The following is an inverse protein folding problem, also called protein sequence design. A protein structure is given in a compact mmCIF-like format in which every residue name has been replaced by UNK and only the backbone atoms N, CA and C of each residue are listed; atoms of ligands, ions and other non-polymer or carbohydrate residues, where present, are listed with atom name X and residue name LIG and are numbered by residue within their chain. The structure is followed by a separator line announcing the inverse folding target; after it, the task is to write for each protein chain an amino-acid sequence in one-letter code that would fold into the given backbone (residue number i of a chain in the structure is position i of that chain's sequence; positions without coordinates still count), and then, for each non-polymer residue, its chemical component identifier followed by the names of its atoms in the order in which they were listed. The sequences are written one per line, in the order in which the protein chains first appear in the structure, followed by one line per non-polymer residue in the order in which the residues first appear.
data_IF_565069487800
#
_entry.id   IF_565069487800
#
_cell.length_a   1.000
_cell.length_b   1.000
_cell.length_c   1.000
_cell.angle_alpha   90.00
_cell.angle_beta   90.00
_cell.angle_gamma   90.00
#
_symmetry.space_group_name_H-M   'P 1'
#
loop_
_entity.id
_entity.type
_entity.pdbx_description
1 polymer ?
#
# COMPACT_ATOMS: atom_id res chain seq x y z
N UNK A 1 39.20 -22.82 -15.17
CA UNK A 1 38.40 -23.37 -15.22
C UNK A 1 37.81 -24.82 -14.54
N UNK A 2 38.89 -25.50 -14.19
CA UNK A 2 38.46 -27.48 -13.69
C UNK A 2 39.00 -27.23 -12.02
N UNK A 3 38.17 -25.94 -10.99
CA UNK A 3 38.17 -26.07 -9.85
C UNK A 3 36.30 -26.01 -8.89
N UNK A 4 35.39 -25.87 -10.40
CA UNK A 4 34.05 -25.20 -9.91
C UNK A 4 33.21 -26.24 -10.62
N UNK A 5 33.27 -27.30 -10.02
CA UNK A 5 32.16 -28.29 -10.99
C UNK A 5 30.34 -27.66 -10.95
N UNK A 6 30.28 -26.56 -11.74
CA UNK A 6 29.08 -26.40 -12.03
C UNK A 6 28.49 -26.41 -13.15
N UNK A 7 27.21 -26.30 -13.62
CA UNK A 7 26.52 -26.72 -14.60
C UNK A 7 25.82 -25.83 -15.41
N UNK A 8 26.42 -25.08 -16.62
CA UNK A 8 25.47 -24.20 -17.19
C UNK A 8 23.86 -24.15 -17.14
N UNK A 9 23.12 -23.63 -16.73
CA UNK A 9 21.52 -24.09 -17.16
C UNK A 9 20.82 -22.56 -17.59
N UNK A 10 19.83 -23.31 -18.25
CA UNK A 10 19.20 -22.07 -19.30
C UNK A 10 18.13 -21.19 -18.04
N UNK A 11 17.72 -19.58 -17.38
CA UNK A 11 17.26 -19.40 -17.26
C UNK A 11 15.52 -19.51 -17.14
N UNK A 12 15.07 -20.49 -16.21
CA UNK A 12 13.66 -20.52 -16.95
C UNK A 12 12.71 -20.18 -15.56
N UNK A 13 11.81 -19.85 -15.73
CA UNK A 13 11.01 -18.85 -14.98
C UNK A 13 10.17 -20.29 -14.01
N UNK A 14 10.27 -19.99 -12.38
CA UNK A 14 10.10 -20.88 -11.76
C UNK A 14 8.92 -20.01 -10.82
N UNK A 15 7.90 -20.12 -11.00
CA UNK A 15 6.97 -19.36 -10.43
C UNK A 15 6.87 -19.55 -8.83
N UNK A 16 6.44 -19.15 -7.78
CA UNK A 16 6.62 -19.25 -6.18
C UNK A 16 5.39 -19.13 -5.57
N UNK A 17 4.41 -18.63 -6.82
CA UNK A 17 3.17 -18.11 -6.40
C UNK A 17 2.16 -18.81 -7.49
N UNK A 18 0.93 -19.15 -6.73
CA UNK A 18 0.09 -19.73 -7.79
C UNK A 18 -1.13 -18.50 -7.74
N UNK A 19 -2.22 -18.54 -9.15
CA UNK A 19 -3.13 -17.43 -8.91
C UNK A 19 -4.13 -18.36 -9.64
N UNK A 20 -5.31 -18.08 -9.16
CA UNK A 20 -6.42 -18.45 -9.69
C UNK A 20 -7.27 -17.83 -9.37
N UNK A 21 -8.19 -17.55 -10.25
CA UNK A 21 -9.71 -16.75 -10.66
C UNK A 21 -10.96 -16.83 -9.26
N UNK A 22 -11.36 -16.13 -8.97
CA UNK A 22 -12.41 -16.46 -7.94
C UNK A 22 -13.56 -15.85 -8.51
N UNK A 23 -14.78 -16.18 -7.94
CA UNK A 23 -16.32 -15.79 -8.47
C UNK A 23 -16.61 -14.62 -7.49
N UNK A 24 -15.52 -14.46 -6.44
CA UNK A 24 -16.04 -13.31 -5.83
C UNK A 24 -15.91 -12.26 -6.13
N UNK A 25 -16.35 -10.66 -5.95
CA UNK A 25 -16.43 -9.20 -6.40
C UNK A 25 -16.60 -8.14 -5.27
N UNK A 26 -16.10 -7.33 -6.45
CA UNK A 26 -15.79 -5.92 -5.53
C UNK A 26 -16.85 -5.74 -3.94
N UNK A 27 -18.19 -6.51 -4.12
CA UNK A 27 -18.96 -6.32 -3.36
C UNK A 27 -19.13 -7.56 -2.07
N UNK A 28 -17.76 -8.75 -1.82
CA UNK A 28 -17.66 -9.86 -1.26
C UNK A 28 -16.83 -8.93 0.14
N UNK A 29 -17.16 -9.15 1.12
CA UNK A 29 -16.07 -8.25 2.36
C UNK A 29 -14.95 -8.96 2.67
N UNK A 30 -15.12 -10.29 2.22
CA UNK A 30 -13.65 -10.51 1.99
C UNK A 30 -12.83 -10.47 0.98
N UNK A 31 -13.14 -9.66 0.01
CA UNK A 31 -12.00 -9.32 -1.04
C UNK A 31 -11.42 -7.71 -0.78
N UNK A 32 -9.97 -7.93 -0.55
CA UNK A 32 -9.02 -6.13 -0.43
C UNK A 32 -9.40 -5.49 -1.74
N UNK A 33 -9.76 -4.46 -1.55
CA UNK A 33 -9.85 -3.01 -2.40
C UNK A 33 -8.57 -2.59 -2.19
N UNK A 34 -7.59 -2.79 -1.50
CA UNK A 34 -5.96 -2.06 -1.88
C UNK A 34 -6.04 -1.29 -0.06
N UNK A 35 -6.84 -2.13 0.99
CA UNK A 35 -6.30 -1.87 2.10
C UNK A 35 -5.04 -2.09 2.44
N UNK A 36 -4.82 -1.89 4.07
CA UNK A 36 -2.79 -2.11 3.80
C UNK A 36 -2.67 -3.46 4.80
N UNK A 37 -3.46 -3.88 5.43
CA UNK A 37 -3.09 -5.24 5.45
C UNK A 37 -4.51 -6.17 5.83
N UNK A 38 -4.53 -7.52 6.06
CA UNK A 38 -6.25 -8.14 5.94
C UNK A 38 -6.61 -7.55 7.54
N UNK A 39 -6.04 -7.24 8.61
CA UNK A 39 -6.59 -6.38 9.64
C UNK A 39 -7.81 -5.33 9.35
N UNK A 40 -7.43 -4.63 8.00
CA UNK A 40 -8.17 -3.76 7.37
C UNK A 40 -9.82 -4.85 6.40
N UNK A 41 -9.49 -5.32 6.11
CA UNK A 41 -10.48 -6.30 4.99
C UNK A 41 -11.54 -6.59 6.10
N UNK A 42 -12.73 -7.01 6.33
CA UNK A 42 -13.65 -7.24 6.91
C UNK A 42 -13.42 -7.11 8.32
N UNK A 43 -13.49 -6.05 9.28
CA UNK A 43 -12.64 -6.23 10.41
C UNK A 43 -13.50 -6.79 11.74
N UNK A 44 -13.11 -7.50 12.27
CA UNK A 44 -13.75 -7.91 13.47
C UNK A 44 -14.09 -6.24 14.59
N UNK A 45 -14.17 -6.82 15.41
CA UNK A 45 -14.57 -5.25 16.64
C UNK A 45 -13.54 -5.45 17.28
N UNK A 46 -12.45 -6.95 17.29
CA UNK A 46 -11.42 -6.62 18.07
C UNK A 46 -9.89 -5.62 16.93
N UNK A 47 -10.47 -5.83 15.64
CA UNK A 47 -9.42 -5.03 14.51
C UNK A 47 -10.43 -3.92 14.63
N UNK A 48 -11.10 -3.32 14.83
CA UNK A 48 -12.03 -1.82 14.80
C UNK A 48 -11.00 -1.45 16.09
N UNK A 49 -10.58 -1.90 17.08
CA UNK A 49 -10.12 -1.39 18.43
C UNK A 49 -8.59 -1.23 17.83
N UNK A 50 -8.06 -2.46 17.50
CA UNK A 50 -6.69 -1.97 16.63
C UNK A 50 -6.46 -1.14 16.15
N UNK A 51 -7.47 -0.81 15.06
CA UNK A 51 -7.05 0.51 14.25
C UNK A 51 -7.24 2.04 14.81
N UNK A 52 -7.56 1.87 15.60
CA UNK A 52 -7.44 3.43 16.63
C UNK A 52 -6.13 3.00 17.76
N UNK A 53 -6.36 2.02 18.36
CA UNK A 53 -5.59 2.12 19.53
C UNK A 53 -4.48 1.00 19.43
N UNK A 54 -3.84 0.94 17.88
CA UNK A 54 -2.29 0.06 17.50
C UNK A 54 -2.59 -1.27 18.72
N UNK A 55 -0.82 -1.46 18.77
CA UNK A 55 0.42 -1.32 17.82
C UNK A 55 0.31 -0.63 16.93
N UNK A 56 1.06 0.46 16.24
CA UNK A 56 1.03 0.46 14.92
C UNK A 56 2.45 0.71 14.70
N UNK A 57 2.51 0.02 13.40
CA UNK A 57 3.99 0.06 13.07
C UNK A 57 4.13 -0.53 11.28
N UNK A 58 5.27 -0.91 10.81
CA UNK A 58 5.16 -1.26 9.23
C UNK A 58 4.41 -2.46 8.94
N UNK A 59 3.84 -3.21 9.87
CA UNK A 59 2.93 -4.19 9.69
C UNK A 59 1.46 -3.39 9.30
N UNK A 60 1.28 -2.71 10.49
CA UNK A 60 -0.13 -2.41 10.39
C UNK A 60 0.04 -0.56 10.80
N UNK A 61 -0.26 0.10 9.90
CA UNK A 61 -0.26 1.74 9.57
C UNK A 61 -1.79 1.83 10.39
N UNK A 62 -1.30 3.33 11.21
CA UNK A 62 -2.60 4.13 10.89
C UNK A 62 -3.18 5.13 10.00
N UNK A 63 -4.71 5.00 10.07
CA UNK A 63 -5.45 5.73 8.65
C UNK A 63 -5.45 7.21 9.23
N UNK A 64 -4.61 7.62 8.97
CA UNK A 64 -4.41 9.17 9.80
C UNK A 64 -5.34 10.02 8.81
N UNK A 65 -6.24 10.82 9.50
CA UNK A 65 -7.03 12.03 8.46
C UNK A 65 -6.09 13.07 8.01
N UNK A 66 -6.01 13.74 6.73
CA UNK A 66 -5.41 14.79 6.87
C UNK A 66 -6.23 15.93 6.95
N UNK A 67 -5.94 16.73 8.40
CA UNK A 67 -6.70 18.11 8.51
C UNK A 67 -6.39 19.12 7.67
N UNK A 68 -5.23 19.21 6.82
CA UNK A 68 -5.16 20.17 6.44
C UNK A 68 -3.48 19.96 5.35
N UNK A 69 -3.76 20.89 4.54
CA UNK A 69 -2.74 20.50 3.42
C UNK A 69 -2.40 22.65 2.81
N UNK A 70 -1.40 22.37 2.66
CA UNK A 70 -1.15 23.93 2.09
C UNK A 70 0.06 23.82 1.45
N UNK A 71 0.33 24.36 0.34
CA UNK A 71 1.41 24.85 -0.67
C UNK A 71 2.34 26.27 0.30
N UNK A 72 3.55 25.01 0.44
CA UNK A 72 4.31 26.40 0.96
C UNK A 72 5.21 27.44 -0.28
N UNK A 73 5.54 26.75 -1.69
CA UNK A 73 6.14 27.70 -2.79
C UNK A 73 5.05 28.72 -3.29
N UNK A 74 5.87 29.25 -3.84
CA UNK A 74 4.91 30.58 -5.20
C UNK A 74 5.55 30.54 -6.02
N UNK A 75 5.41 29.11 -6.70
CA UNK A 75 6.44 28.84 -7.97
C UNK A 75 5.09 27.96 -8.43
N UNK A 76 5.61 28.51 -9.55
CA UNK A 76 4.58 27.36 -10.81
C UNK A 76 5.18 25.95 -11.31
N UNK A 77 6.87 25.68 -10.90
CA UNK A 77 7.64 24.83 -11.59
C UNK A 77 7.69 23.93 -10.53
N UNK A 78 7.76 24.07 -8.86
CA UNK A 78 8.31 23.26 -7.68
C UNK A 78 6.87 23.47 -7.06
N UNK A 79 6.31 22.34 -6.18
CA UNK A 79 5.16 22.27 -5.60
C UNK A 79 6.24 21.39 -3.58
N UNK A 80 5.95 22.26 -3.18
CA UNK A 80 6.40 21.86 -1.69
C UNK A 80 4.80 21.98 -0.69
N UNK A 81 4.26 20.68 -0.27
CA UNK A 81 3.15 20.88 0.72
C UNK A 81 3.48 20.42 1.96
N UNK A 82 3.13 21.42 2.99
CA UNK A 82 2.73 20.77 4.42
C UNK A 82 1.31 20.58 4.36
N UNK A 83 1.35 19.08 5.24
CA UNK A 83 0.44 18.70 5.50
C UNK A 83 0.49 18.41 6.83
N UNK A 84 -0.83 18.52 7.67
CA UNK A 84 -1.19 17.69 9.27
C UNK A 84 -2.34 16.77 9.03
N UNK A 85 -1.74 15.81 10.05
CA UNK A 85 -2.16 14.53 10.37
C UNK A 85 -3.05 14.71 11.67
N UNK A 86 -4.28 14.33 11.75
CA UNK A 86 -5.06 13.89 13.15
C UNK A 86 -4.36 12.93 13.70
N UNK A 87 -3.80 12.83 15.28
CA UNK A 87 -4.00 11.82 15.95
C UNK A 87 -4.27 11.78 17.24
N UNK A 88 -5.42 12.48 17.17
CA UNK A 88 -6.48 12.89 18.48
C UNK A 88 -7.12 11.78 18.89
N UNK A 89 -7.25 10.47 18.11
CA UNK A 89 -8.00 9.59 18.53
C UNK A 89 -7.51 8.09 18.13
N UNK A 90 -6.12 8.20 18.24
CA UNK A 90 -5.15 7.21 18.22
C UNK A 90 -4.26 6.98 19.33
N UNK A 91 -3.67 5.72 19.57
CA UNK A 91 -2.54 5.84 20.59
C UNK A 91 -1.23 6.30 19.60
N UNK A 92 -1.33 6.49 18.51
CA UNK A 92 0.15 6.90 17.40
C UNK A 92 0.41 8.17 18.37
N UNK A 93 2.10 8.05 18.65
CA UNK A 93 2.75 8.52 19.40
C UNK A 93 3.83 9.09 18.95
N UNK A 94 4.74 10.21 18.80
CA UNK A 94 5.56 10.54 18.09
C UNK A 94 6.07 11.61 19.17
N UNK A 95 8.14 12.21 18.79
CA UNK A 95 8.78 13.08 19.52
C UNK A 95 9.21 13.67 18.71
N UNK A 96 9.70 14.59 19.08
CA UNK A 96 10.14 15.93 18.16
C UNK A 96 11.24 15.34 17.51
N UNK A 97 11.73 15.33 16.13
CA UNK A 97 12.86 14.47 15.20
C UNK A 97 12.64 13.38 15.15
N UNK A 98 11.29 12.79 14.99
CA UNK A 98 10.99 11.20 14.71
C UNK A 98 10.33 11.18 13.32
N UNK A 99 10.29 10.48 12.41
CA UNK A 99 9.96 10.51 11.30
C UNK A 99 8.71 9.57 11.05
N UNK A 100 7.84 10.12 10.39
CA UNK A 100 6.62 9.67 9.88
C UNK A 100 6.83 8.83 8.20
N UNK A 101 6.05 7.62 8.68
CA UNK A 101 6.27 6.78 7.16
C UNK A 101 4.82 6.61 6.77
N UNK A 102 4.79 6.83 5.08
CA UNK A 102 3.65 7.15 4.44
C UNK A 102 3.69 6.05 3.62
N UNK A 103 2.50 5.39 3.90
CA UNK A 103 1.91 4.17 2.46
C UNK A 103 1.16 5.23 1.65
N UNK A 104 1.99 4.61 0.65
CA UNK A 104 1.52 5.31 -1.09
C UNK A 104 0.83 4.42 -1.66
N UNK A 105 -0.45 5.45 -2.67
CA UNK A 105 -0.77 4.45 -3.40
C UNK A 105 -0.40 4.72 -5.17
N UNK A 106 -0.63 4.13 -6.16
CA UNK A 106 -0.08 4.53 -7.47
C UNK A 106 -1.09 5.78 -7.76
N UNK A 107 -0.60 6.25 -9.38
CA UNK A 107 -1.08 7.10 -9.92
C UNK A 107 -2.18 6.41 -10.73
N UNK A 108 -3.59 6.60 -10.68
CA UNK A 108 -4.23 6.08 -11.49
C UNK A 108 -3.96 6.04 -13.36
N UNK A 109 -2.96 7.27 -13.74
CA UNK A 109 -2.67 6.83 -14.80
C UNK A 109 -1.62 5.90 -15.12
N UNK A 110 -0.60 5.96 -14.31
CA UNK A 110 0.38 4.57 -14.43
C UNK A 110 -0.07 3.41 -14.24
N UNK A 111 -1.26 3.08 -13.37
CA UNK A 111 -1.49 1.91 -13.90
C UNK A 111 -2.68 1.67 -14.47
N UNK A 112 -3.21 2.31 -15.18
CA UNK A 112 -4.01 2.31 -16.78
C UNK A 112 -2.91 1.96 -17.99
N UNK A 113 -1.52 2.93 -17.98
CA UNK A 113 -0.25 2.49 -18.99
C UNK A 113 -0.65 0.78 -18.40
N UNK A 114 0.28 0.57 -17.60
CA UNK A 114 0.48 -0.49 -17.13
C UNK A 114 -0.63 -1.89 -17.68
N UNK A 115 -1.69 -1.52 -17.11
CA UNK A 115 -2.91 -2.53 -17.53
C UNK A 115 -3.54 -2.76 -18.98
N UNK A 116 -2.70 -1.75 -19.95
CA UNK A 116 -3.09 -1.99 -21.03
C UNK A 116 -1.85 -2.41 -22.05
N UNK A 117 -0.34 -2.16 -21.47
CA UNK A 117 0.28 -2.84 -22.11
C UNK A 117 0.40 -4.31 -21.83
N UNK A 118 -0.35 -4.83 -20.43
CA UNK A 118 -0.34 -6.33 -20.21
C UNK A 118 -1.88 -6.70 -20.89
N UNK A 119 -3.01 -6.09 -21.83
CA UNK A 119 -3.63 -6.13 -21.97
C UNK A 119 -5.27 -6.92 -21.07
N UNK A 120 -4.68 -6.39 -19.94
CA UNK A 120 -5.59 -6.28 -19.00
C UNK A 120 -7.00 -4.82 -18.32
N UNK A 121 -6.73 -4.25 -19.48
CA UNK A 121 -7.70 -3.25 -19.13
C UNK A 121 -8.97 -3.29 -19.06
N UNK A 122 -9.55 -4.84 -19.69
CA UNK A 122 -10.77 -4.79 -19.46
C UNK A 122 -11.35 -5.24 -17.94
N UNK A 123 -10.39 -5.82 -17.35
CA UNK A 123 -10.08 -6.49 -15.52
C UNK A 123 -9.78 -5.24 -14.57
N UNK A 124 -10.00 -3.93 -15.57
CA UNK A 124 -9.46 -3.01 -13.87
C UNK A 124 -10.17 -2.95 -12.92
N UNK A 125 -12.14 -3.80 -12.57
CA UNK A 125 -12.20 -3.62 -11.76
C UNK A 125 -13.35 -4.85 -11.58
#
# INVERSE_FOLDING_TARGET
KDKLSLKEHDLVYEPGIKVEESSLTVLSPEVSLGEPDSKYVNPSEDDLKSHKLGPFDHTHPYLAPITASKELFNSETRHCVHAEFDLSDSNLKYSTGDHLAIWPSNSNEEVAKLLDILGLSDKKD
#
